data_IF_647231280821
#
_entry.id   IF_647231280821
#
_cell.length_a   1.000
_cell.length_b   1.000
_cell.length_c   1.000
_cell.angle_alpha   90.00
_cell.angle_beta   90.00
_cell.angle_gamma   90.00
#
_symmetry.space_group_name_H-M   'P 1'
#
loop_
_entity.id
_entity.type
_entity.pdbx_description
1 polymer ?
#
# COMPACT_ATOMS: atom_id res chain seq x y z
N UNK A 1 -10.96 -2.96 -10.24
CA UNK A 1 -11.06 -1.77 -8.95
C UNK A 1 -12.97 -2.24 -8.61
N UNK A 2 -14.03 -2.24 -9.64
CA UNK A 2 -15.43 -2.74 -8.80
C UNK A 2 -15.81 -4.29 -9.20
N UNK A 3 -14.95 -5.12 -10.08
CA UNK A 3 -14.71 -6.47 -10.42
C UNK A 3 -14.19 -7.30 -9.33
N UNK A 4 -12.97 -5.99 -8.61
CA UNK A 4 -12.02 -6.95 -8.05
C UNK A 4 -13.00 -7.20 -6.43
N UNK A 5 -13.35 -5.85 -6.10
CA UNK A 5 -14.35 -5.63 -4.81
C UNK A 5 -15.17 -6.90 -5.04
N UNK A 6 -16.43 -6.97 -5.76
CA UNK A 6 -17.09 -7.76 -6.21
C UNK A 6 -17.28 -9.06 -5.77
N UNK A 7 -15.95 -9.66 -6.72
CA UNK A 7 -15.20 -11.37 -6.48
C UNK A 7 -14.88 -11.45 -5.67
N UNK A 8 -13.90 -10.49 -4.68
CA UNK A 8 -13.24 -11.03 -3.88
C UNK A 8 -13.55 -10.54 -2.45
N UNK A 9 -14.21 -9.66 -2.30
CA UNK A 9 -14.08 -8.84 -0.89
C UNK A 9 -16.05 -9.46 -0.31
N UNK A 10 -16.92 -9.29 -1.51
CA UNK A 10 -18.27 -10.10 -0.79
C UNK A 10 -18.67 -11.12 -0.41
N UNK A 11 -17.42 -11.77 -0.83
CA UNK A 11 -17.57 -13.33 -0.48
C UNK A 11 -17.00 -14.01 0.76
N UNK A 12 -15.63 -12.83 1.26
CA UNK A 12 -15.07 -13.02 1.87
C UNK A 12 -15.83 -13.32 3.55
N UNK A 13 -16.48 -12.04 3.75
CA UNK A 13 -17.53 -11.53 5.41
C UNK A 13 -18.59 -12.36 5.04
N UNK A 14 -19.28 -12.71 3.83
CA UNK A 14 -19.95 -13.89 3.95
C UNK A 14 -20.13 -15.56 4.38
N UNK A 15 -18.53 -15.57 4.01
CA UNK A 15 -18.52 -17.30 4.23
C UNK A 15 -17.18 -17.29 5.51
N UNK A 16 -17.45 -15.94 6.58
CA UNK A 16 -16.83 -16.09 7.98
C UNK A 16 -17.99 -16.39 8.91
N UNK A 17 -17.89 -17.30 9.72
CA UNK A 17 -18.40 -17.64 10.78
C UNK A 17 -17.46 -17.28 11.85
N UNK A 18 -18.36 -17.15 13.20
CA UNK A 18 -17.81 -17.37 14.43
C UNK A 18 -18.46 -18.96 15.08
N UNK A 19 -17.03 -19.51 14.78
CA UNK A 19 -17.35 -20.92 16.12
C UNK A 19 -16.49 -20.94 16.74
N UNK A 20 -17.08 -22.15 18.20
CA UNK A 20 -15.91 -22.30 18.83
C UNK A 20 -15.10 -20.90 19.34
N UNK A 21 -15.28 -20.22 19.76
CA UNK A 21 -14.75 -18.85 19.81
C UNK A 21 -13.56 -18.47 18.81
N UNK A 22 -13.45 -18.89 17.91
CA UNK A 22 -12.65 -19.03 16.90
C UNK A 22 -13.31 -17.82 15.62
N UNK A 23 -12.51 -17.05 14.57
CA UNK A 23 -13.38 -16.67 13.47
C UNK A 23 -12.76 -17.55 12.00
N UNK A 24 -13.86 -18.57 11.59
CA UNK A 24 -13.08 -19.55 10.68
C UNK A 24 -14.14 -19.09 9.13
N UNK A 25 -13.20 -19.38 8.13
CA UNK A 25 -13.46 -19.27 6.70
C UNK A 25 -14.59 -20.46 6.64
N UNK A 26 -15.79 -20.75 6.25
CA UNK A 26 -16.65 -21.76 6.06
C UNK A 26 -16.72 -22.31 4.79
N UNK A 27 -16.25 -22.99 4.11
CA UNK A 27 -16.22 -23.50 2.61
C UNK A 27 -17.37 -24.23 2.27
N UNK A 28 -18.03 -25.30 3.10
CA UNK A 28 -19.09 -26.10 3.16
C UNK A 28 -20.42 -25.87 2.14
N UNK A 29 -20.13 -25.82 0.69
CA UNK A 29 -21.56 -25.48 -0.14
C UNK A 29 -21.70 -27.11 -0.34
N UNK A 30 -23.17 -27.57 -0.32
CA UNK A 30 -23.72 -28.98 -0.95
C UNK A 30 -23.28 -28.77 -2.42
N UNK A 31 -23.24 -27.93 -3.20
CA UNK A 31 -23.51 -27.85 -4.62
C UNK A 31 -22.29 -27.73 -5.18
N UNK A 32 -20.91 -27.82 -4.50
CA UNK A 32 -20.09 -27.57 -5.14
C UNK A 32 -18.90 -28.47 -4.09
N UNK A 33 -17.76 -28.73 -4.93
CA UNK A 33 -16.75 -29.46 -4.29
C UNK A 33 -15.77 -28.00 -3.52
N UNK A 34 -15.58 -28.28 -2.25
CA UNK A 34 -14.91 -27.62 -1.41
C UNK A 34 -13.54 -27.15 -2.08
N UNK A 35 -12.76 -27.99 -2.57
CA UNK A 35 -11.30 -28.31 -3.05
C UNK A 35 -11.50 -26.95 -4.40
N UNK A 36 -12.37 -27.16 -5.51
CA UNK A 36 -12.98 -26.77 -6.92
C UNK A 36 -12.69 -25.31 -6.41
N UNK A 37 -13.96 -24.78 -5.33
CA UNK A 37 -14.30 -23.93 -4.81
C UNK A 37 -12.76 -22.89 -3.93
N UNK A 38 -12.43 -23.60 -3.44
CA UNK A 38 -11.01 -22.81 -2.86
C UNK A 38 -9.85 -22.61 -3.64
N UNK A 39 -9.72 -23.53 -4.81
CA UNK A 39 -8.58 -23.28 -5.81
C UNK A 39 -9.24 -21.88 -6.47
N UNK A 40 -10.37 -21.80 -7.09
CA UNK A 40 -10.82 -20.85 -7.54
C UNK A 40 -10.92 -19.61 -7.11
N UNK A 41 -11.20 -19.64 -5.32
CA UNK A 41 -11.02 -18.23 -4.53
C UNK A 41 -9.66 -17.71 -4.80
N UNK A 42 -9.11 -18.97 -4.01
CA UNK A 42 -7.61 -18.10 -3.91
C UNK A 42 -6.61 -17.99 -5.61
N UNK A 43 -6.57 -18.36 -7.09
CA UNK A 43 -6.58 -18.28 -8.07
C UNK A 43 -7.22 -16.70 -7.85
N UNK A 44 -8.08 -16.68 -8.00
CA UNK A 44 -8.71 -15.30 -8.29
C UNK A 44 -8.34 -14.25 -7.56
N UNK A 45 -7.61 -14.49 -5.98
CA UNK A 45 -6.96 -13.57 -5.03
C UNK A 45 -5.63 -13.84 -5.77
N UNK A 46 -5.23 -14.70 -6.19
CA UNK A 46 -3.60 -14.03 -6.57
C UNK A 46 -3.46 -13.22 -7.69
N UNK A 47 -3.98 -13.12 -8.99
CA UNK A 47 -4.73 -13.14 -10.35
C UNK A 47 -4.69 -11.27 -9.71
N UNK A 48 -5.97 -11.60 -9.51
CA UNK A 48 -6.65 -9.37 -8.85
C UNK A 48 -6.25 -9.17 -8.06
N UNK A 49 -5.38 -9.70 -6.53
CA UNK A 49 -4.71 -8.91 -6.21
C UNK A 49 -3.37 -8.44 -6.00
N UNK A 50 -2.94 -9.34 -6.96
CA UNK A 50 -1.44 -9.57 -7.29
C UNK A 50 -0.88 -9.00 -8.87
N UNK A 51 -0.90 -10.23 -9.79
CA UNK A 51 -0.71 -10.18 -11.10
C UNK A 51 -1.11 -9.11 -11.76
N UNK A 52 -2.16 -8.59 -11.74
CA UNK A 52 -2.82 -7.29 -12.26
C UNK A 52 -2.61 -6.12 -12.23
N UNK A 53 -2.59 -6.05 -10.68
CA UNK A 53 -2.37 -5.04 -10.42
C UNK A 53 -0.59 -4.58 -10.59
N UNK A 54 0.45 -5.59 -10.15
CA UNK A 54 1.69 -5.58 -10.54
C UNK A 54 1.75 -5.27 -12.22
N UNK A 55 1.18 -5.88 -13.24
CA UNK A 55 1.24 -5.45 -14.57
C UNK A 55 0.74 -4.29 -14.80
N UNK A 56 -0.43 -3.31 -14.74
CA UNK A 56 -0.59 -2.08 -14.40
C UNK A 56 0.53 -1.42 -13.81
N UNK A 57 1.11 -1.51 -12.67
CA UNK A 57 2.14 -0.60 -12.01
C UNK A 57 2.62 -0.42 -13.45
N UNK A 58 3.50 -1.86 -13.82
CA UNK A 58 4.85 -2.06 -14.54
C UNK A 58 4.44 -1.01 -16.23
N UNK A 59 3.74 -1.56 -16.36
CA UNK A 59 3.06 -0.57 -17.67
C UNK A 59 2.88 0.92 -17.48
N UNK A 60 2.15 1.19 -16.52
CA UNK A 60 2.12 2.49 -16.05
C UNK A 60 3.28 3.05 -15.82
N UNK A 61 4.67 2.74 -15.00
CA UNK A 61 5.75 3.24 -14.91
C UNK A 61 6.48 3.16 -16.03
N UNK A 62 6.68 2.10 -17.21
CA UNK A 62 7.15 2.14 -18.18
C UNK A 62 6.93 2.87 -19.43
N UNK A 63 5.96 3.33 -19.07
CA UNK A 63 4.69 4.47 -20.11
C UNK A 63 5.56 5.87 -19.69
N UNK A 64 5.66 6.39 -18.55
CA UNK A 64 5.77 8.03 -17.81
C UNK A 64 6.89 7.97 -17.97
N UNK A 65 8.26 6.75 -17.77
CA UNK A 65 9.41 6.96 -18.27
C UNK A 65 9.17 7.22 -19.90
N UNK A 66 8.94 6.79 -20.60
CA UNK A 66 8.67 6.54 -21.81
C UNK A 66 8.61 7.66 -22.44
N UNK A 67 7.51 8.83 -21.84
CA UNK A 67 6.91 10.03 -21.94
C UNK A 67 7.69 10.90 -21.72
N UNK A 68 8.41 10.79 -20.31
CA UNK A 68 9.45 11.78 -20.22
C UNK A 68 10.58 11.50 -20.97
N UNK A 69 11.37 10.56 -21.24
CA UNK A 69 12.39 10.29 -22.15
C UNK A 69 12.11 10.99 -23.69
N UNK A 70 10.71 11.04 -24.24
CA UNK A 70 10.85 11.58 -25.11
C UNK A 70 10.34 13.07 -25.04
N UNK A 71 10.07 13.67 -24.16
CA UNK A 71 10.14 15.38 -23.92
C UNK A 71 11.25 15.85 -23.44
N UNK A 72 11.90 15.09 -22.98
CA UNK A 72 13.92 15.64 -22.81
C UNK A 72 14.50 15.74 -24.31
N UNK A 73 14.12 14.55 -25.02
CA UNK A 73 14.79 14.54 -26.45
C UNK A 73 14.46 16.19 -27.28
N UNK A 74 13.41 16.86 -27.20
CA UNK A 74 12.24 17.72 -27.99
C UNK A 74 12.56 18.94 -27.04
N UNK A 75 13.45 19.39 -26.46
CA UNK A 75 13.63 20.05 -25.63
C UNK A 75 14.40 21.24 -25.78
N UNK A 76 15.36 21.02 -27.08
CA UNK A 76 16.77 21.87 -27.37
C UNK A 76 15.95 23.39 -27.73
N UNK A 77 14.85 23.88 -27.93
CA UNK A 77 14.55 25.38 -28.69
C UNK A 77 13.25 25.08 -27.83
N UNK A 78 13.96 27.07 -27.49
CA UNK A 78 12.38 27.89 -26.97
C UNK A 78 12.20 28.15 -25.55
N UNK A 79 12.09 29.78 -24.97
CA UNK A 79 11.83 29.95 -23.83
C UNK A 79 12.02 30.02 -22.57
N UNK A 80 12.67 31.00 -22.00
CA UNK A 80 13.38 30.95 -20.71
C UNK A 80 12.22 31.20 -19.51
N UNK A 81 11.36 32.24 -19.82
CA UNK A 81 10.30 32.47 -18.51
C UNK A 81 9.98 31.13 -18.49
N UNK A 82 9.02 30.48 -19.89
CA UNK A 82 8.55 29.10 -19.31
C UNK A 82 9.34 28.02 -18.62
N UNK A 83 10.34 28.38 -18.65
CA UNK A 83 11.24 27.06 -18.10
C UNK A 83 11.29 26.85 -16.42
N UNK A 84 10.98 27.84 -15.72
CA UNK A 84 11.08 27.48 -14.10
C UNK A 84 9.55 26.45 -13.81
N UNK A 85 8.44 27.49 -13.92
CA UNK A 85 7.10 26.83 -14.33
C UNK A 85 6.93 25.20 -14.33
N UNK A 86 7.58 24.94 -15.81
CA UNK A 86 7.66 23.96 -16.33
C UNK A 86 8.45 22.66 -15.32
N UNK A 87 9.52 23.50 -15.08
CA UNK A 87 10.90 22.84 -14.16
C UNK A 87 10.06 22.10 -12.80
N UNK A 88 9.33 23.20 -12.28
CA UNK A 88 8.36 23.12 -10.83
C UNK A 88 7.51 22.09 -11.38
N UNK A 89 6.49 21.82 -12.41
CA UNK A 89 5.96 20.81 -12.59
C UNK A 89 6.33 19.39 -12.73
N UNK A 90 7.49 19.51 -13.37
CA UNK A 90 8.55 18.38 -14.06
C UNK A 90 8.75 17.37 -12.35
N UNK A 91 9.37 18.48 -11.83
CA UNK A 91 10.08 17.60 -10.06
C UNK A 91 9.13 17.15 -9.56
N UNK A 92 7.74 17.91 -9.26
CA UNK A 92 6.25 17.32 -8.76
C UNK A 92 6.02 16.05 -9.61
N UNK A 93 6.07 15.99 -10.82
CA UNK A 93 5.45 14.77 -11.88
C UNK A 93 6.42 13.64 -11.18
N UNK A 94 8.43 13.59 -11.29
CA UNK A 94 9.18 12.67 -10.99
C UNK A 94 8.82 12.45 -9.80
N UNK A 95 8.91 13.14 -8.74
CA UNK A 95 8.39 13.00 -7.15
C UNK A 95 7.45 12.36 -7.10
N UNK A 96 6.31 12.10 -7.59
CA UNK A 96 4.96 11.48 -8.03
C UNK A 96 5.49 10.59 -8.61
N UNK A 97 6.17 10.34 -9.29
CA UNK A 97 6.69 8.73 -9.75
C UNK A 97 6.92 7.75 -9.58
N UNK A 98 8.24 8.71 -8.50
CA UNK A 98 9.06 8.03 -7.52
C UNK A 98 8.24 7.37 -6.27
N UNK A 99 7.72 7.94 -5.75
CA UNK A 99 6.68 7.74 -4.68
C UNK A 99 6.10 7.07 -5.07
N UNK A 100 5.12 6.44 -5.97
CA UNK A 100 4.23 5.50 -6.88
C UNK A 100 5.13 4.54 -6.82
N UNK A 101 6.11 4.43 -7.72
CA UNK A 101 7.30 3.48 -7.82
C UNK A 101 7.64 2.74 -6.62
N UNK A 102 7.73 3.62 -5.38
CA UNK A 102 8.35 2.89 -4.11
C UNK A 102 7.39 1.82 -3.49
N UNK A 103 6.37 2.65 -3.33
CA UNK A 103 5.19 2.26 -3.37
C UNK A 103 4.49 0.95 -3.73
N UNK A 104 4.85 0.83 -5.26
CA UNK A 104 4.27 -0.15 -5.61
C UNK A 104 4.83 -1.48 -6.12
N UNK A 105 6.51 -1.17 -5.99
CA UNK A 105 7.78 -1.64 -5.48
C UNK A 105 7.47 -2.87 -4.11
N UNK A 106 7.10 -2.23 -2.93
CA UNK A 106 7.44 -2.58 -1.77
C UNK A 106 5.91 -3.28 -1.47
N UNK A 107 4.88 -2.97 -2.59
CA UNK A 107 3.36 -3.42 -2.69
C UNK A 107 3.85 -4.84 -3.04
N UNK A 108 4.52 -5.22 -4.22
CA UNK A 108 4.86 -6.18 -5.11
C UNK A 108 5.79 -7.18 -4.39
N UNK A 109 6.97 -6.82 -3.33
CA UNK A 109 7.87 -7.21 -2.54
C UNK A 109 6.87 -7.70 -1.41
N UNK A 110 6.09 -7.17 -0.22
CA UNK A 110 5.20 -8.22 0.63
C UNK A 110 4.11 -8.66 0.26
N UNK A 111 3.47 -8.46 -0.31
CA UNK A 111 2.48 -9.44 -1.22
C UNK A 111 3.11 -10.61 -1.90
N UNK A 112 3.79 -10.64 -2.25
CA UNK A 112 4.75 -11.83 -3.08
C UNK A 112 4.82 -13.22 -2.09
N UNK A 113 4.80 -12.91 -0.84
CA UNK A 113 5.56 -14.29 -0.19
C UNK A 113 4.17 -14.97 -0.01
N UNK A 114 2.89 -14.24 0.60
CA UNK A 114 1.33 -14.78 0.51
C UNK A 114 1.23 -15.15 -0.38
N UNK A 115 1.25 -14.67 -1.83
CA UNK A 115 0.97 -14.98 -3.35
C UNK A 115 1.71 -16.28 -3.60
N UNK A 116 2.93 -16.66 -3.25
CA UNK A 116 3.68 -17.99 -3.54
C UNK A 116 3.43 -18.26 -2.44
N UNK A 117 2.90 -18.02 -1.53
CA UNK A 117 2.32 -19.33 -0.26
C UNK A 117 1.66 -20.05 -0.55
N UNK A 118 0.13 -19.70 -1.10
CA UNK A 118 -0.96 -19.87 -1.61
C UNK A 118 -1.02 -20.47 -2.59
N UNK A 119 -0.05 -20.64 -3.72
CA UNK A 119 0.42 -21.45 -4.85
C UNK A 119 0.59 -23.04 -4.64
N UNK A 120 1.89 -22.69 -3.39
CA UNK A 120 2.30 -23.57 -3.20
C UNK A 120 1.60 -24.84 -2.44
N UNK A 121 0.60 -24.42 -1.34
CA UNK A 121 -0.12 -24.77 -1.00
C UNK A 121 -0.92 -25.57 -1.70
N UNK A 122 -1.75 -25.04 -2.65
CA UNK A 122 -2.73 -25.42 -3.65
C UNK A 122 -2.28 -26.39 -4.47
N UNK A 123 -0.98 -26.52 -5.00
CA UNK A 123 -0.15 -27.36 -5.82
C UNK A 123 0.19 -28.61 -4.90
N UNK A 124 0.28 -28.62 -3.73
CA UNK A 124 -0.22 -29.29 -2.76
C UNK A 124 1.82 -29.75 -2.90
N UNK A 125 2.49 -28.76 -2.89
CA UNK A 125 3.91 -28.91 -2.60
C UNK A 125 4.45 -28.98 -0.95
N UNK A 126 3.39 -28.04 -0.97
CA UNK A 126 3.34 -27.64 1.23
C UNK A 126 1.98 -27.99 2.05
N UNK A 127 2.37 -28.61 2.82
CA UNK A 127 0.97 -28.80 3.45
C UNK A 127 0.52 -28.25 4.32
N UNK A 128 -0.52 -27.28 4.28
CA UNK A 128 -1.55 -26.02 5.12
C UNK A 128 -1.10 -26.70 6.79
N UNK A 129 -0.31 -25.65 7.65
CA UNK A 129 -0.13 -26.15 9.40
C UNK A 129 -0.97 -25.16 9.73
N UNK A 130 -2.43 -24.96 10.40
CA UNK A 130 -2.78 -24.41 11.45
C UNK A 130 -2.23 -23.61 12.36
N UNK A 131 -1.71 -22.46 12.57
CA UNK A 131 -1.37 -21.57 13.82
C UNK A 131 0.04 -21.86 13.75
N UNK A 132 0.70 -22.07 12.37
CA UNK A 132 2.23 -21.60 12.46
C UNK A 132 2.44 -20.02 11.83
N UNK A 133 3.88 -20.27 12.71
CA UNK A 133 4.23 -18.50 12.32
C UNK A 133 4.45 -18.68 10.51
N UNK A 134 4.48 -19.68 9.98
CA UNK A 134 4.78 -19.61 8.46
C UNK A 134 3.49 -19.00 7.63
N UNK A 135 2.37 -19.43 8.31
CA UNK A 135 1.19 -18.68 7.78
C UNK A 135 0.98 -17.28 8.09
N UNK A 136 1.23 -17.53 9.13
CA UNK A 136 0.63 -15.61 9.39
C UNK A 136 1.92 -15.21 9.05
N UNK A 137 3.27 -15.11 8.46
CA UNK A 137 3.70 -14.34 8.22
C UNK A 137 3.83 -13.72 7.01
N UNK A 138 3.15 -14.00 6.12
CA UNK A 138 2.07 -13.51 4.80
C UNK A 138 1.54 -12.28 4.98
N UNK A 139 0.49 -12.56 6.52
CA UNK A 139 -0.18 -11.40 6.61
C UNK A 139 0.72 -10.26 7.39
N UNK A 140 1.40 -10.63 8.04
CA UNK A 140 2.47 -9.93 8.79
C UNK A 140 3.43 -8.62 8.06
N UNK A 141 3.38 -9.13 6.91
CA UNK A 141 4.28 -8.50 6.04
C UNK A 141 3.44 -7.54 5.35
N UNK A 142 2.12 -8.10 4.77
CA UNK A 142 1.35 -7.01 4.21
C UNK A 142 0.41 -5.82 5.16
N UNK A 143 0.44 -6.32 6.21
CA UNK A 143 0.22 -5.31 7.56
C UNK A 143 1.54 -4.35 7.31
N UNK A 144 2.68 -5.02 7.80
CA UNK A 144 4.21 -4.18 7.67
C UNK A 144 4.26 -3.02 6.31
N UNK A 145 3.73 -3.41 5.45
CA UNK A 145 3.04 -2.91 4.04
C UNK A 145 2.46 -1.81 4.07
N UNK A 146 1.13 -2.04 4.36
CA UNK A 146 0.15 -0.67 4.46
C UNK A 146 0.32 0.52 5.67
N UNK A 147 0.95 -0.29 6.70
CA UNK A 147 1.74 0.81 8.05
C UNK A 147 2.41 1.57 7.33
N UNK A 148 3.86 1.19 6.42
CA UNK A 148 4.68 1.83 6.01
C UNK A 148 4.70 2.88 4.54
N UNK A 149 3.15 2.69 4.13
CA UNK A 149 3.12 3.81 2.69
C UNK A 149 2.89 5.12 3.68
N UNK A 150 1.96 5.80 5.02
CA UNK A 150 2.11 6.98 4.66
C UNK A 150 3.20 7.59 5.26
N UNK A 151 4.49 6.82 5.87
CA UNK A 151 5.52 6.79 6.01
C UNK A 151 6.46 7.40 4.58
N UNK A 152 6.49 6.28 3.94
CA UNK A 152 7.04 6.90 2.52
C UNK A 152 6.44 8.16 1.53
N UNK A 153 4.88 8.20 1.66
CA UNK A 153 4.37 9.73 1.46
C UNK A 153 4.93 10.76 2.32
N UNK A 154 5.77 10.78 3.37
CA UNK A 154 5.84 11.80 4.31
C UNK A 154 7.25 12.03 3.66
N UNK A 155 8.31 10.83 3.00
CA UNK A 155 9.38 11.29 3.21
C UNK A 155 9.27 11.63 1.96
N UNK A 156 8.69 11.01 0.80
CA UNK A 156 9.02 11.05 -0.75
C UNK A 156 8.38 12.81 -0.82
N UNK A 157 7.26 13.02 0.05
CA UNK A 157 6.43 14.42 -0.74
C UNK A 157 7.36 15.74 0.74
N UNK A 158 7.75 17.04 -0.24
CA UNK A 158 8.58 17.59 0.51
C UNK A 158 7.85 18.76 0.88
N UNK A 159 6.50 18.75 0.43
CA UNK A 159 5.39 20.09 0.73
C UNK A 159 4.50 19.25 2.10
N UNK A 160 3.97 17.68 2.03
CA UNK A 160 3.54 16.93 3.17
C UNK A 160 4.86 17.08 4.68
N UNK A 161 5.91 16.86 4.49
CA UNK A 161 7.12 16.53 5.33
C UNK A 161 6.95 18.01 6.22
N UNK A 162 6.93 19.57 5.19
CA UNK A 162 7.17 20.72 5.43
C UNK A 162 6.14 21.17 6.23
N UNK A 163 4.66 20.19 5.76
CA UNK A 163 3.56 20.52 6.23
C UNK A 163 3.27 19.66 8.18
N UNK A 164 3.75 18.77 8.07
CA UNK A 164 3.92 17.73 9.39
C UNK A 164 4.65 18.73 9.87
N UNK A 165 6.09 18.96 9.57
CA UNK A 165 7.11 19.67 10.73
C UNK A 165 6.58 20.88 11.14
N UNK A 166 5.82 21.92 10.13
CA UNK A 166 4.86 22.96 10.69
C UNK A 166 3.76 22.64 11.80
N UNK A 167 2.92 21.35 12.29
CA UNK A 167 1.86 21.33 13.11
C UNK A 167 2.93 21.12 14.39
N UNK A 168 3.66 20.07 14.00
CA UNK A 168 4.54 19.65 15.25
C UNK A 168 4.99 20.62 16.09
N UNK A 169 5.59 22.02 15.39
CA UNK A 169 6.53 23.08 15.67
C UNK A 169 5.13 23.66 16.67
N UNK A 170 4.23 23.92 15.58
CA UNK A 170 3.27 24.70 16.68
C UNK A 170 2.25 23.87 17.97
N UNK A 171 2.61 22.83 17.93
CA UNK A 171 2.27 22.05 18.74
C UNK A 171 3.17 21.90 20.29
N UNK A 172 4.51 22.19 19.69
CA UNK A 172 5.71 21.99 20.92
C UNK A 172 5.55 23.83 21.33
N UNK A 173 5.59 24.75 20.66
CA UNK A 173 5.72 25.83 20.93
C UNK A 173 4.17 26.41 21.79
N UNK A 174 3.16 25.44 21.47
CA UNK A 174 1.74 25.71 22.67
C UNK A 174 1.55 25.10 23.38
N UNK A 175 2.78 23.89 23.82
CA UNK A 175 2.58 23.48 24.84
C UNK A 175 3.91 23.72 25.98
N UNK A 176 4.93 24.35 25.15
CA UNK A 176 5.83 25.56 26.27
C UNK A 176 5.51 26.28 26.55
N UNK A 177 4.45 27.60 26.23
CA UNK A 177 4.00 28.18 26.57
C UNK A 177 2.42 28.04 27.44
N UNK A 178 1.82 26.54 27.79
CA UNK A 178 1.14 26.01 28.80
C UNK A 178 2.17 25.87 29.74
N UNK A 179 3.01 25.30 30.03
CA UNK A 179 4.31 25.13 30.71
C UNK A 179 4.53 26.57 31.93
N UNK A 180 4.89 27.33 30.94
CA UNK A 180 5.44 28.67 31.14
C UNK A 180 4.28 29.71 31.80
N UNK A 181 2.87 29.80 31.68
CA UNK A 181 2.00 30.32 32.36
C UNK A 181 1.53 29.44 33.90
N UNK A 182 1.99 27.93 33.63
CA UNK A 182 1.95 27.32 34.95
C UNK A 182 2.35 27.31 36.03
N UNK A 183 4.03 27.70 35.43
CA UNK A 183 5.19 28.45 36.47
C UNK A 183 5.06 30.04 37.02
N UNK A 184 4.55 30.39 36.32
CA UNK A 184 3.94 31.87 37.03
C UNK A 184 2.97 32.01 37.69
N UNK A 185 2.28 31.24 37.65
CA UNK A 185 0.67 30.91 38.64
C UNK A 185 1.12 30.39 39.84
N UNK A 186 2.34 29.70 40.26
CA UNK A 186 2.59 28.86 41.46
C UNK A 186 3.83 29.90 42.71
N UNK A 187 4.48 31.20 41.45
CA UNK A 187 5.35 31.50 41.83
C UNK A 187 4.58 32.83 42.73
N UNK A 188 3.56 33.38 42.84
CA UNK A 188 2.22 34.11 43.30
C UNK A 188 1.69 33.43 44.50
N UNK A 189 1.96 32.52 45.37
CA UNK A 189 2.02 32.28 46.51
C UNK A 189 2.98 31.84 47.31
#
# INVERSE_FOLDING_TARGET
MLSMFLILYIPTPLLRRYTDSRCVMDFSFPWIQTTTFLNYIVYSWVVFEYFVPVLVMLISHAWVIHIIKKSQSSRHSDSLQNVESSLQIKRTVIQLVITTAIMSCQQAILHSFECISQILIICEVVVYTYGTPIEQMGTILILFGCSSNPCILIFSTSTLRRYLLSLIKGKKQKMSSIETYGQTEYNQH
#
